data_IF_585892447216
#
_entry.id   IF_585892447216
#
_cell.length_a   1.000
_cell.length_b   1.000
_cell.length_c   1.000
_cell.angle_alpha   90.00
_cell.angle_beta   90.00
_cell.angle_gamma   90.00
#
_symmetry.space_group_name_H-M   'P 1'
#
loop_
_entity.id
_entity.type
_entity.pdbx_description
1 polymer ?
#
# COMPACT_ATOMS: atom_id res chain seq x y z
N UNK A 1 2.21 8.61 -26.04
CA UNK A 1 2.82 7.33 -24.78
C UNK A 1 1.40 7.91 -24.03
N UNK A 2 0.76 7.30 -22.90
CA UNK A 2 -0.49 7.62 -22.29
C UNK A 2 0.20 7.40 -20.87
N UNK A 3 0.03 8.60 -20.25
CA UNK A 3 0.93 9.30 -19.04
C UNK A 3 -0.46 8.23 -18.66
N UNK A 4 -0.36 7.49 -17.73
CA UNK A 4 -1.53 7.14 -16.66
C UNK A 4 -1.50 8.65 -15.90
N UNK A 5 -2.97 8.89 -15.82
CA UNK A 5 -2.88 9.82 -14.42
C UNK A 5 -2.61 9.19 -13.04
N UNK A 6 -1.69 10.15 -12.54
CA UNK A 6 -1.29 9.55 -10.72
C UNK A 6 -2.43 9.61 -10.10
N UNK A 7 -2.67 8.82 -9.13
CA UNK A 7 -3.61 8.67 -8.22
C UNK A 7 -3.42 9.00 -6.53
N UNK A 8 -4.24 9.83 -6.13
CA UNK A 8 -3.91 10.72 -4.90
C UNK A 8 -4.82 10.08 -3.87
N UNK A 9 -4.45 9.63 -2.96
CA UNK A 9 -5.15 9.73 -2.12
C UNK A 9 -5.39 10.32 -1.05
N UNK A 10 -6.39 11.05 -0.99
CA UNK A 10 -6.91 11.98 0.61
C UNK A 10 -7.32 11.22 1.97
N UNK A 11 -6.64 11.66 2.78
CA UNK A 11 -7.51 10.90 4.01
C UNK A 11 -7.82 12.38 5.07
N UNK A 12 -8.86 12.30 5.30
CA UNK A 12 -9.77 13.77 6.21
C UNK A 12 -10.68 13.28 6.80
N UNK A 13 -10.92 13.62 8.02
CA UNK A 13 -12.39 13.63 8.71
C UNK A 13 -13.11 14.82 7.90
N UNK A 14 -13.14 16.04 7.62
CA UNK A 14 -13.65 16.60 7.14
C UNK A 14 -14.31 16.67 5.89
N UNK A 15 -15.42 16.51 5.36
CA UNK A 15 -16.10 16.01 3.93
C UNK A 15 -15.54 17.26 3.06
N UNK A 16 -15.36 18.51 3.35
CA UNK A 16 -15.56 19.57 2.74
C UNK A 16 -14.58 20.05 2.21
N UNK A 17 -12.83 19.10 3.03
CA UNK A 17 -11.79 19.46 2.65
C UNK A 17 -11.49 18.32 1.95
N UNK A 18 -11.96 17.44 2.04
CA UNK A 18 -11.83 16.16 0.57
C UNK A 18 -12.46 16.65 -0.44
N UNK A 19 -13.70 16.79 -0.45
CA UNK A 19 -14.26 17.78 -1.80
C UNK A 19 -13.79 18.18 -2.47
N UNK A 20 -12.76 19.80 -1.83
CA UNK A 20 -12.47 20.39 -2.06
C UNK A 20 -10.62 20.15 -2.40
N UNK A 21 -10.43 19.25 -2.26
CA UNK A 21 -8.84 19.12 -1.91
C UNK A 21 -9.44 17.57 -3.72
N UNK A 22 -10.26 16.88 -3.56
CA UNK A 22 -10.90 16.12 -4.71
C UNK A 22 -10.64 17.19 -6.12
N UNK A 23 -11.88 18.30 -6.22
CA UNK A 23 -12.07 19.30 -7.10
C UNK A 23 -10.67 19.67 -7.98
N UNK A 24 -10.35 20.13 -6.77
CA UNK A 24 -8.62 20.53 -7.50
C UNK A 24 -7.97 19.98 -8.20
N UNK A 25 -7.20 18.91 -7.48
CA UNK A 25 -6.64 17.66 -7.87
C UNK A 25 -7.37 16.80 -9.47
N UNK A 26 -8.63 16.54 -9.46
CA UNK A 26 -9.23 15.70 -10.69
C UNK A 26 -8.78 17.02 -11.71
N UNK A 27 -8.92 18.56 -11.50
CA UNK A 27 -9.25 19.76 -12.42
C UNK A 27 -7.18 19.74 -13.11
N UNK A 28 -6.06 18.93 -12.32
CA UNK A 28 -5.08 18.84 -12.62
C UNK A 28 -4.81 17.79 -13.36
N UNK A 29 -5.69 17.07 -13.41
CA UNK A 29 -6.24 15.60 -14.07
C UNK A 29 -5.47 14.72 -13.43
N UNK A 30 -5.62 14.43 -12.53
CA UNK A 30 -5.10 13.26 -11.18
C UNK A 30 -6.26 12.44 -11.34
N UNK A 31 -6.21 11.04 -10.77
CA UNK A 31 -7.18 10.50 -9.94
C UNK A 31 -7.04 10.73 -8.48
N UNK A 32 -8.43 10.79 -7.90
CA UNK A 32 -8.31 10.55 -6.56
C UNK A 32 -8.89 9.45 -6.05
N UNK A 33 -9.15 9.59 -4.86
CA UNK A 33 -9.49 8.39 -3.56
C UNK A 33 -9.34 8.89 -2.58
N UNK A 34 -10.73 9.06 -1.91
CA UNK A 34 -11.02 9.74 -0.35
C UNK A 34 -11.25 8.36 0.46
N UNK A 35 -10.66 8.96 1.75
CA UNK A 35 -10.92 8.30 2.61
C UNK A 35 -11.52 9.25 4.09
N UNK A 36 -11.97 8.80 5.02
CA UNK A 36 -12.92 9.27 5.73
C UNK A 36 -11.79 9.50 7.65
N UNK A 37 -11.34 8.27 7.33
CA UNK A 37 -10.43 7.89 8.81
C UNK A 37 -8.95 7.06 7.92
N UNK A 38 -7.90 6.49 9.59
CA UNK A 38 -7.20 5.70 9.08
C UNK A 38 -7.20 4.43 8.57
N UNK A 39 -8.57 4.13 8.88
CA UNK A 39 -8.64 2.49 8.97
C UNK A 39 -9.49 2.26 7.54
N UNK A 40 -10.45 3.15 6.61
CA UNK A 40 -10.30 2.82 5.61
C UNK A 40 -9.86 3.14 4.61
N UNK A 41 -8.60 4.18 4.86
CA UNK A 41 -7.56 4.95 4.21
C UNK A 41 -6.40 3.39 3.81
N UNK A 42 -5.93 2.83 5.07
CA UNK A 42 -5.13 2.01 5.31
C UNK A 42 -5.88 0.12 4.39
N UNK A 43 -7.62 0.10 4.03
CA UNK A 43 -7.48 -0.61 3.57
C UNK A 43 -8.03 -0.62 2.45
N UNK A 44 -7.91 0.66 1.84
CA UNK A 44 -8.14 1.15 0.64
C UNK A 44 -6.88 1.54 -0.15
N UNK A 45 -5.98 1.35 0.52
CA UNK A 45 -4.08 1.26 0.34
C UNK A 45 -4.08 -0.82 -0.55
N UNK A 46 -4.11 -0.96 0.58
CA UNK A 46 -4.24 -2.85 0.62
C UNK A 46 -4.63 -3.12 -0.50
N UNK A 47 -6.10 -2.79 -1.35
CA UNK A 47 -6.47 -2.89 -2.72
C UNK A 47 -6.02 -2.08 -3.88
N UNK A 48 -5.74 -0.61 -3.50
CA UNK A 48 -4.66 -0.06 -4.72
C UNK A 48 -3.90 0.69 -3.81
N UNK A 49 -2.68 0.79 -4.67
CA UNK A 49 -1.87 1.56 -4.65
C UNK A 49 -1.55 2.63 -4.76
N UNK A 50 -2.18 3.82 -4.24
CA UNK A 50 -1.91 5.03 -4.55
C UNK A 50 -0.49 5.68 -4.80
N UNK A 51 -0.18 6.40 -5.89
CA UNK A 51 0.98 7.36 -5.95
C UNK A 51 1.48 8.58 -4.89
N UNK A 52 0.50 8.76 -4.40
CA UNK A 52 0.06 10.17 -3.19
C UNK A 52 -0.40 10.06 -2.46
N UNK A 53 -0.03 10.27 -1.02
CA UNK A 53 -1.13 9.82 0.50
C UNK A 53 -1.18 11.51 0.79
N UNK A 54 -2.05 12.30 0.62
CA UNK A 54 -2.59 13.48 1.56
C UNK A 54 -3.29 12.88 2.35
N UNK A 55 -2.74 13.07 3.97
CA UNK A 55 -2.73 12.51 4.99
C UNK A 55 -3.03 14.07 6.35
N UNK A 56 -4.43 14.10 7.17
CA UNK A 56 -4.77 14.79 7.69
C UNK A 56 -4.30 14.00 9.42
N UNK A 57 -3.09 14.73 10.27
CA UNK A 57 -2.70 14.67 11.50
C UNK A 57 -3.83 14.72 12.36
N UNK A 58 -4.75 15.39 12.57
CA UNK A 58 -5.73 15.66 13.99
C UNK A 58 -6.96 15.13 13.25
N UNK A 59 -7.03 13.50 13.23
CA UNK A 59 -8.29 12.66 13.00
C UNK A 59 -9.01 11.78 14.35
N UNK A 60 -9.98 12.06 15.03
CA UNK A 60 -10.59 11.14 15.67
C UNK A 60 -10.56 9.50 15.53
N UNK A 61 -9.89 8.84 16.47
CA UNK A 61 -9.78 7.19 16.32
C UNK A 61 -8.44 7.27 16.07
N UNK A 62 -7.72 7.40 14.71
CA UNK A 62 -6.84 7.20 14.60
C UNK A 62 -6.59 7.97 13.48
N UNK A 63 -4.79 8.40 14.27
CA UNK A 63 -4.37 9.97 14.05
C UNK A 63 -3.78 9.55 12.62
N UNK A 64 -3.34 10.40 12.11
CA UNK A 64 -2.19 10.87 10.77
C UNK A 64 -0.75 10.05 10.77
N UNK A 65 -0.21 9.80 12.20
CA UNK A 65 0.97 9.39 12.74
C UNK A 65 0.95 7.73 12.67
N UNK A 66 -0.40 7.43 13.36
CA UNK A 66 -0.39 5.97 13.25
C UNK A 66 -0.59 5.40 12.07
N UNK A 67 -1.42 6.15 11.13
CA UNK A 67 -1.35 5.57 9.81
C UNK A 67 0.15 5.16 8.84
N UNK A 68 0.59 6.79 9.05
CA UNK A 68 2.26 6.71 8.14
C UNK A 68 3.35 5.20 8.78
N UNK A 69 2.69 5.40 9.88
CA UNK A 69 3.51 4.17 10.49
C UNK A 69 3.47 3.02 10.46
N UNK A 70 2.14 2.54 10.37
CA UNK A 70 2.08 1.59 9.94
C UNK A 70 2.11 1.08 8.40
N UNK A 71 2.18 2.00 7.63
CA UNK A 71 2.29 1.92 5.94
C UNK A 71 3.79 1.97 5.72
N UNK A 72 4.95 2.44 6.31
CA UNK A 72 6.06 2.28 6.98
C UNK A 72 7.00 1.02 7.43
N UNK A 73 6.19 0.51 8.34
CA UNK A 73 6.27 -1.22 8.90
C UNK A 73 5.77 -2.12 7.95
N UNK A 74 4.53 -2.39 6.73
CA UNK A 74 4.31 -2.30 5.93
C UNK A 74 5.35 -2.87 4.45
N UNK A 75 5.72 -1.18 4.37
CA UNK A 75 6.87 -1.42 3.53
C UNK A 75 8.21 -1.94 4.33
N UNK A 76 8.56 -2.54 4.94
CA UNK A 76 9.71 -2.76 5.39
C UNK A 76 9.35 -4.43 6.01
N UNK A 77 8.59 -4.60 5.39
CA UNK A 77 8.52 -6.56 5.36
C UNK A 77 9.56 -7.11 4.22
N UNK A 78 10.71 -7.18 4.48
CA UNK A 78 11.49 -7.71 3.52
C UNK A 78 10.95 -8.79 2.94
N UNK A 79 10.62 -9.22 1.44
CA UNK A 79 10.02 -10.33 1.04
C UNK A 79 10.72 -11.40 1.78
N UNK A 80 9.34 -12.19 2.16
CA UNK A 80 10.03 -13.40 3.33
C UNK A 80 10.09 -14.45 1.93
N UNK A 81 11.42 -14.63 1.41
CA UNK A 81 11.59 -15.85 0.32
C UNK A 81 11.16 -16.65 0.84
N UNK A 82 10.00 -17.07 0.16
CA UNK A 82 9.58 -18.35 0.29
C UNK A 82 10.43 -19.13 -0.70
N UNK A 83 11.45 -19.83 0.08
CA UNK A 83 12.56 -20.64 -0.56
C UNK A 83 11.67 -22.18 -0.62
N UNK A 84 10.90 -22.48 -2.54
CA UNK A 84 10.82 -23.34 -2.55
C UNK A 84 11.53 -24.91 -2.34
N UNK A 85 12.01 -25.19 -1.47
CA UNK A 85 12.19 -26.49 -1.17
C UNK A 85 12.13 -27.64 -2.13
N UNK A 86 12.52 -27.33 -3.40
CA UNK A 86 12.99 -29.01 -3.92
C UNK A 86 13.35 -29.76 -3.26
N UNK A 87 12.62 -31.02 -3.35
CA UNK A 87 13.74 -31.88 -2.36
C UNK A 87 14.31 -32.51 -3.94
N UNK A 88 15.66 -32.47 -3.87
CA UNK A 88 16.76 -32.96 -4.75
C UNK A 88 16.55 -34.87 -4.61
N UNK A 89 15.84 -35.76 -5.79
CA UNK A 89 15.80 -36.64 -5.64
C UNK A 89 17.10 -37.26 -5.75
N UNK A 90 18.14 -37.76 -4.59
CA UNK A 90 19.50 -37.84 -4.48
C UNK A 90 19.55 -39.96 -5.29
N UNK A 91 19.37 -39.25 -6.66
CA UNK A 91 19.98 -41.00 -7.17
C UNK A 91 21.81 -40.84 -7.24
N UNK A 92 21.99 -41.80 -6.81
CA UNK A 92 23.35 -42.53 -6.73
C UNK A 92 23.64 -44.03 -5.90
N UNK A 93 23.55 -45.12 -6.94
CA UNK A 93 25.09 -44.77 -7.81
C UNK A 93 25.69 -46.02 -6.59
N UNK A 94 25.46 -46.99 -6.48
CA UNK A 94 26.44 -48.58 -6.76
C UNK A 94 27.95 -47.81 -6.22
N UNK A 95 28.29 -48.89 -5.55
CA UNK A 95 29.30 -49.76 -5.46
C UNK A 95 30.46 -50.26 -4.40
N UNK A 96 30.64 -51.46 -4.00
CA UNK A 96 31.42 -52.43 -3.80
C UNK A 96 32.13 -52.44 -1.93
N UNK A 97 31.61 -53.47 -1.34
CA UNK A 97 32.62 -54.24 -1.01
C UNK A 97 31.99 -55.50 0.03
N UNK A 98 32.49 -56.35 0.13
CA UNK A 98 31.94 -57.50 1.41
C UNK A 98 31.74 -59.22 0.66
#
# INVERSE_FOLDING_TARGET
MTQSAATILIIDDDVHVRELLEVLLQNQGYRTLTAESGELALAMIKRQAPDLILLDIMMPGMDGYEVASQLKAEKNQPHRRRTRRTPTTGRSGRSTTG
#
